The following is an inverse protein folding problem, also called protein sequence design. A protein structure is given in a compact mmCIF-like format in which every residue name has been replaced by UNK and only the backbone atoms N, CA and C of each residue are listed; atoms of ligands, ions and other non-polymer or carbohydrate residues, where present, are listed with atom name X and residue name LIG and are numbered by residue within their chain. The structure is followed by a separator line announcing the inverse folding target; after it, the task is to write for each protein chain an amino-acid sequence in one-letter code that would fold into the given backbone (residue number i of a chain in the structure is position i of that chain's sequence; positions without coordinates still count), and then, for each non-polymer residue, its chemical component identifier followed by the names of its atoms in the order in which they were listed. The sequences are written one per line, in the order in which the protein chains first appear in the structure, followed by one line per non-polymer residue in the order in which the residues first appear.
data_IF_992176953028
#
_entry.id   IF_992176953028
#
_cell.length_a   1.000
_cell.length_b   1.000
_cell.length_c   1.000
_cell.angle_alpha   90.00
_cell.angle_beta   90.00
_cell.angle_gamma   90.00
#
_symmetry.space_group_name_H-M   'P 1'
#
loop_
_entity.id
_entity.type
_entity.pdbx_description
1 polymer ?
#
# COMPACT_ATOMS: atom_id res chain seq x y z
N UNK A 1 -30.02 13.07 1.28
CA UNK A 1 -29.76 13.99 0.41
C UNK A 1 -31.35 13.55 -0.72
N UNK A 2 -31.93 14.79 -0.89
CA UNK A 2 -32.93 14.93 -1.38
C UNK A 2 -32.43 14.68 -3.04
N UNK A 3 -33.85 13.92 -3.68
CA UNK A 3 -33.65 13.74 -5.03
C UNK A 3 -33.68 15.15 -6.39
N UNK A 4 -34.09 15.94 -5.43
CA UNK A 4 -34.76 17.40 -5.94
C UNK A 4 -33.25 17.99 -6.35
N UNK A 5 -32.74 18.25 -5.14
CA UNK A 5 -31.10 18.83 -4.89
C UNK A 5 -30.50 18.14 -6.54
N UNK A 6 -30.05 16.79 -6.40
CA UNK A 6 -29.36 16.10 -7.48
C UNK A 6 -29.95 16.43 -9.04
N UNK A 7 -30.94 16.87 -8.86
CA UNK A 7 -31.36 17.31 -10.26
C UNK A 7 -30.73 18.62 -10.39
N UNK A 8 -31.20 19.39 -9.57
CA UNK A 8 -30.79 21.05 -9.89
C UNK A 8 -28.83 21.45 -9.60
N UNK A 9 -28.59 20.60 -8.98
CA UNK A 9 -26.65 20.36 -9.21
C UNK A 9 -26.10 19.76 -10.71
N UNK A 10 -27.07 18.97 -11.57
CA UNK A 10 -26.69 17.91 -12.58
C UNK A 10 -27.11 19.36 -14.04
N UNK A 11 -28.24 20.22 -13.65
CA UNK A 11 -28.51 21.42 -14.59
C UNK A 11 -27.57 22.42 -14.68
N UNK A 12 -27.27 22.98 -12.60
CA UNK A 12 -25.64 23.58 -13.27
C UNK A 12 -24.55 23.06 -14.01
N UNK A 13 -24.02 22.00 -13.20
CA UNK A 13 -23.05 21.32 -13.94
C UNK A 13 -23.27 21.61 -15.51
N UNK A 14 -24.47 21.16 -15.83
CA UNK A 14 -24.41 21.00 -17.31
C UNK A 14 -24.46 22.67 -18.35
N UNK A 15 -24.18 23.50 -17.08
CA UNK A 15 -24.45 24.98 -17.74
C UNK A 15 -22.68 25.78 -17.20
N UNK A 16 -21.66 24.79 -17.02
CA UNK A 16 -20.73 25.23 -16.76
C UNK A 16 -19.57 24.52 -17.36
N UNK A 17 -18.45 25.11 -18.10
CA UNK A 17 -17.24 25.10 -18.88
C UNK A 17 -16.05 24.30 -18.36
N UNK A 18 -15.95 23.37 -18.46
CA UNK A 18 -14.23 22.64 -17.78
C UNK A 18 -13.36 23.74 -18.16
N UNK A 19 -12.67 24.18 -17.36
CA UNK A 19 -11.20 25.22 -17.77
C UNK A 19 -10.34 24.73 -18.54
N UNK A 20 -10.17 23.56 -18.44
CA UNK A 20 -9.01 22.30 -19.18
C UNK A 20 -9.23 22.03 -20.48
N UNK A 21 -10.61 21.28 -20.60
CA UNK A 21 -10.30 20.56 -22.28
C UNK A 21 -11.52 21.26 -22.48
N UNK A 22 -12.28 22.87 -22.25
CA UNK A 22 -13.44 23.48 -22.69
C UNK A 22 -14.57 23.14 -22.84
N UNK A 23 -14.89 21.61 -22.77
CA UNK A 23 -16.49 21.13 -22.98
C UNK A 23 -17.18 21.27 -21.80
N UNK A 24 -18.85 21.66 -22.06
CA UNK A 24 -19.48 21.73 -20.71
C UNK A 24 -20.00 20.26 -19.80
N UNK A 25 -20.31 20.80 -18.79
CA UNK A 25 -20.45 19.58 -17.86
C UNK A 25 -19.74 19.08 -16.74
N UNK A 26 -19.24 20.69 -16.46
CA UNK A 26 -18.24 20.85 -15.55
C UNK A 26 -18.75 20.45 -14.08
N UNK A 27 -18.84 19.48 -13.04
CA UNK A 27 -19.67 20.08 -11.76
C UNK A 27 -18.91 20.09 -10.85
N UNK A 28 -17.58 19.84 -10.55
CA UNK A 28 -16.62 20.41 -9.92
C UNK A 28 -16.10 22.14 -9.52
N UNK A 29 -16.05 22.81 -9.12
CA UNK A 29 -16.28 24.53 -8.36
C UNK A 29 -15.07 24.25 -7.56
N UNK A 30 -13.52 25.37 -8.19
CA UNK A 30 -12.57 25.29 -7.08
C UNK A 30 -13.34 26.03 -5.56
N UNK A 31 -13.41 25.49 -4.38
CA UNK A 31 -13.39 26.13 -2.80
C UNK A 31 -12.89 27.75 -2.74
N UNK A 32 -12.01 28.23 -3.26
CA UNK A 32 -11.49 29.24 -3.34
C UNK A 32 -12.01 30.36 -3.14
N UNK A 33 -12.70 30.91 -2.32
CA UNK A 33 -13.22 32.40 -2.43
C UNK A 33 -13.11 33.40 -3.82
N UNK A 34 -13.93 33.37 -4.48
CA UNK A 34 -13.64 34.28 -5.78
C UNK A 34 -13.31 33.93 -7.26
N UNK A 35 -13.15 32.03 -6.64
CA UNK A 35 -12.79 31.48 -8.38
C UNK A 35 -14.07 31.03 -8.48
N UNK A 36 -14.18 31.22 -9.46
CA UNK A 36 -14.95 30.91 -10.91
C UNK A 36 -14.78 29.34 -11.51
N UNK A 37 -13.58 28.98 -11.41
CA UNK A 37 -12.81 27.64 -12.13
C UNK A 37 -13.70 26.34 -11.68
N UNK A 38 -13.99 25.91 -12.59
CA UNK A 38 -14.85 24.63 -12.84
C UNK A 38 -14.27 23.24 -13.78
N UNK A 39 -14.68 22.50 -13.62
CA UNK A 39 -13.82 21.27 -14.31
C UNK A 39 -14.13 19.95 -14.06
N UNK A 40 -14.04 18.74 -14.91
CA UNK A 40 -14.51 17.71 -14.92
C UNK A 40 -13.59 16.85 -13.72
N UNK A 41 -13.78 16.03 -13.19
CA UNK A 41 -13.44 14.99 -12.20
C UNK A 41 -12.01 14.47 -13.04
N UNK A 42 -12.23 13.51 -13.92
CA UNK A 42 -11.50 12.76 -15.19
C UNK A 42 -10.20 13.91 -15.70
N UNK A 43 -10.61 15.42 -15.83
CA UNK A 43 -9.77 15.98 -16.41
C UNK A 43 -8.76 16.83 -14.96
N UNK A 44 -9.16 16.44 -13.93
CA UNK A 44 -8.73 17.12 -12.74
C UNK A 44 -6.90 16.71 -12.55
N UNK A 45 -6.14 15.65 -13.04
CA UNK A 45 -5.46 15.30 -13.22
C UNK A 45 -4.63 16.28 -13.76
N UNK A 46 -4.67 16.31 -15.12
CA UNK A 46 -4.57 17.41 -16.40
C UNK A 46 -4.16 18.57 -16.10
N UNK A 47 -5.03 19.20 -15.67
CA UNK A 47 -5.40 20.35 -14.51
C UNK A 47 -4.48 20.52 -13.33
N UNK A 48 -3.89 19.64 -13.09
CA UNK A 48 -3.09 19.40 -11.93
C UNK A 48 -4.09 19.91 -10.57
N UNK A 49 -5.32 19.89 -10.74
CA UNK A 49 -6.15 20.35 -9.77
C UNK A 49 -6.43 19.02 -8.35
N UNK A 50 -6.76 19.87 -7.04
CA UNK A 50 -6.86 18.84 -6.20
C UNK A 50 -8.20 18.60 -5.49
N UNK A 51 -8.18 17.21 -5.17
CA UNK A 51 -9.81 17.21 -4.59
C UNK A 51 -9.75 16.32 -3.46
N UNK A 52 -9.91 17.01 -2.14
CA UNK A 52 -9.96 16.26 -1.22
C UNK A 52 -11.41 15.64 -0.77
N UNK A 53 -10.64 14.11 -0.34
CA UNK A 53 -11.85 12.88 -0.12
C UNK A 53 -12.48 12.95 1.04
N UNK A 54 -11.95 14.11 1.48
CA UNK A 54 -12.66 14.04 2.94
C UNK A 54 -13.29 15.51 3.93
N UNK A 55 -13.77 14.97 4.67
CA UNK A 55 -14.79 16.45 5.12
C UNK A 55 -15.44 17.04 4.09
N UNK A 56 -15.95 18.15 3.84
CA UNK A 56 -16.62 18.93 2.77
C UNK A 56 -16.27 18.37 1.54
N UNK A 57 -15.45 17.36 1.24
CA UNK A 57 -15.12 17.36 -0.13
C UNK A 57 -14.30 18.36 -1.22
N UNK A 58 -13.98 19.53 -0.34
CA UNK A 58 -12.79 20.71 -1.32
C UNK A 58 -12.43 20.17 -2.51
N UNK A 59 -12.72 21.14 -3.32
CA UNK A 59 -11.79 20.83 -4.58
C UNK A 59 -10.94 22.38 -5.16
N UNK A 60 -9.57 22.31 -5.54
CA UNK A 60 -8.77 23.49 -5.69
C UNK A 60 -8.31 23.42 -7.46
N UNK A 61 -8.22 24.78 -7.73
CA UNK A 61 -7.33 24.41 -9.21
C UNK A 61 -6.22 24.82 -8.57
N UNK A 62 -5.33 24.56 -9.62
CA UNK A 62 -3.99 24.43 -9.67
C UNK A 62 -3.56 25.56 -8.84
N UNK A 63 -4.20 26.67 -9.23
CA UNK A 63 -3.75 27.84 -8.43
C UNK A 63 -3.91 28.21 -6.98
N UNK A 64 -4.73 28.28 -6.83
CA UNK A 64 -5.64 27.14 -5.34
C UNK A 64 -5.16 26.40 -4.65
N UNK A 65 -4.70 25.48 -5.75
CA UNK A 65 -4.09 24.18 -4.67
C UNK A 65 -3.13 23.95 -3.00
N UNK A 66 -3.66 23.32 -2.52
CA UNK A 66 -2.51 23.35 -1.22
C UNK A 66 -0.90 22.49 -1.89
N UNK A 67 -0.24 23.15 -1.19
CA UNK A 67 1.31 23.33 -1.13
C UNK A 67 1.93 22.26 -0.24
N UNK A 68 2.82 21.36 -0.30
CA UNK A 68 3.67 21.13 0.93
C UNK A 68 4.82 21.60 1.22
N UNK A 69 5.04 22.46 2.26
CA UNK A 69 5.86 23.19 3.07
C UNK A 69 7.21 21.97 3.59
N UNK A 70 7.88 21.38 2.72
CA UNK A 70 9.27 20.62 2.93
C UNK A 70 10.34 21.60 2.83
N UNK A 71 10.99 21.43 3.53
CA UNK A 71 12.55 21.97 3.46
C UNK A 71 13.51 21.10 2.53
N UNK A 72 14.04 22.73 1.61
CA UNK A 72 15.03 22.20 0.37
C UNK A 72 16.06 20.69 0.89
N UNK A 73 16.05 20.36 -0.14
CA UNK A 73 16.77 19.10 0.21
C UNK A 73 18.48 19.57 -0.50
N UNK A 74 19.61 19.07 0.01
CA UNK A 74 20.89 19.31 -0.54
C UNK A 74 20.80 17.86 -1.73
N UNK A 75 20.91 18.35 -3.10
CA UNK A 75 20.80 17.50 -4.32
C UNK A 75 21.12 16.50 -4.20
N UNK A 76 20.90 15.34 -3.60
CA UNK A 76 21.42 14.23 -3.34
C UNK A 76 20.14 12.76 -3.93
N UNK A 77 20.36 12.16 -4.69
CA UNK A 77 19.51 10.83 -5.31
C UNK A 77 18.18 11.21 -5.18
N UNK A 78 17.19 12.25 -6.04
CA UNK A 78 15.52 12.47 -6.14
C UNK A 78 15.32 10.87 -6.89
N UNK A 79 14.98 9.85 -5.81
CA UNK A 79 14.53 8.61 -5.80
C UNK A 79 12.67 8.61 -5.56
N UNK A 80 12.26 8.02 -5.87
CA UNK A 80 11.20 7.77 -5.59
C UNK A 80 11.09 6.30 -4.40
N UNK A 81 11.10 6.13 -3.08
CA UNK A 81 11.14 5.00 -2.06
C UNK A 81 10.69 4.23 -3.10
N UNK A 82 9.35 4.28 -3.72
CA UNK A 82 8.47 3.22 -3.76
C UNK A 82 8.84 2.19 -5.34
N UNK A 83 8.95 3.16 -6.31
CA UNK A 83 9.33 2.67 -7.67
C UNK A 83 10.85 2.54 -8.30
N UNK A 84 11.69 3.66 -7.34
CA UNK A 84 13.09 3.46 -7.36
C UNK A 84 13.32 4.21 -8.44
N UNK A 85 12.53 4.81 -9.46
CA UNK A 85 12.81 5.89 -10.34
C UNK A 85 12.92 7.41 -9.72
N UNK A 86 13.49 8.56 -10.83
CA UNK A 86 14.09 9.56 -11.01
C UNK A 86 12.25 10.59 -10.73
N UNK A 87 12.57 11.10 -9.41
CA UNK A 87 11.47 12.17 -9.32
C UNK A 87 11.71 13.72 -9.78
N UNK A 88 11.36 14.56 -9.96
CA UNK A 88 11.52 15.97 -9.90
C UNK A 88 12.36 16.63 -8.62
N UNK A 89 13.01 17.22 -8.89
CA UNK A 89 14.06 17.88 -7.64
C UNK A 89 13.24 18.87 -6.55
N UNK A 90 12.30 19.44 -6.99
CA UNK A 90 11.44 20.35 -6.03
C UNK A 90 9.87 19.69 -6.05
N UNK A 91 9.67 19.92 -4.92
CA UNK A 91 7.93 19.21 -4.59
C UNK A 91 7.01 19.81 -5.51
N UNK A 92 5.93 19.14 -6.06
CA UNK A 92 5.16 19.90 -6.86
C UNK A 92 3.73 19.18 -7.38
N UNK A 93 2.75 19.12 -7.84
CA UNK A 93 1.81 18.03 -8.13
C UNK A 93 2.06 16.97 -8.69
N UNK A 94 3.03 16.52 -9.07
CA UNK A 94 3.72 15.00 -9.45
C UNK A 94 4.72 14.30 -8.35
N UNK A 95 5.48 15.18 -7.65
CA UNK A 95 6.21 14.89 -7.05
C UNK A 95 6.32 15.30 -5.31
N UNK A 96 5.81 14.20 -4.44
CA UNK A 96 5.32 14.60 -2.74
C UNK A 96 6.50 14.47 -1.74
N UNK A 97 6.07 14.52 -1.08
CA UNK A 97 7.31 14.18 0.03
C UNK A 97 6.52 14.62 1.18
N UNK A 98 7.59 12.97 2.22
CA UNK A 98 6.86 12.85 3.51
C UNK A 98 7.15 13.89 4.92
N UNK A 99 6.13 14.57 5.27
CA UNK A 99 6.64 15.96 6.19
C UNK A 99 6.61 15.50 7.73
N UNK A 100 6.92 13.83 7.99
CA UNK A 100 7.74 13.35 9.09
C UNK A 100 9.20 13.67 9.21
N UNK A 101 9.51 12.73 8.12
CA UNK A 101 10.80 12.49 7.68
C UNK A 101 11.41 13.62 6.82
N UNK A 102 11.00 14.10 6.22
CA UNK A 102 11.32 15.27 5.06
C UNK A 102 12.49 15.10 4.02
N UNK A 103 12.76 13.70 4.15
CA UNK A 103 13.89 13.01 2.98
C UNK A 103 12.81 12.29 2.05
N UNK A 104 12.15 11.83 2.53
CA UNK A 104 11.38 10.60 1.80
C UNK A 104 10.50 11.49 0.28
N UNK A 105 10.65 10.70 -0.95
CA UNK A 105 10.23 11.15 -1.91
C UNK A 105 9.39 10.53 -2.68
N UNK A 106 8.46 10.97 -3.21
CA UNK A 106 7.25 9.96 -3.99
C UNK A 106 6.74 10.43 -5.37
N UNK A 107 6.42 9.70 -6.31
CA UNK A 107 5.48 10.48 -7.60
C UNK A 107 3.80 9.83 -6.90
N UNK A 108 3.38 10.99 -7.38
CA UNK A 108 1.97 11.23 -7.16
C UNK A 108 1.48 10.17 -7.43
N UNK A 109 1.56 9.07 -8.64
CA UNK A 109 1.19 8.04 -8.46
C UNK A 109 1.28 7.02 -7.75
N UNK A 110 2.50 6.42 -7.60
CA UNK A 110 3.05 5.70 -6.74
C UNK A 110 2.41 5.80 -5.51
N UNK A 111 2.28 7.29 -4.67
CA UNK A 111 1.70 7.26 -3.46
C UNK A 111 0.14 6.76 -3.47
N UNK A 112 -0.52 7.72 -4.72
CA UNK A 112 -1.73 7.14 -4.40
C UNK A 112 -2.13 5.84 -4.47
N UNK A 113 -1.39 4.47 -5.37
CA UNK A 113 -1.47 3.41 -5.42
C UNK A 113 -1.28 2.70 -4.18
N UNK A 114 -0.31 3.43 -3.20
CA UNK A 114 -0.36 2.58 -2.16
C UNK A 114 -1.31 2.77 -0.82
N UNK A 115 -1.62 3.97 -1.00
CA UNK A 115 -3.04 5.01 -0.50
C UNK A 115 -4.08 3.89 -0.30
N UNK A 116 -4.53 3.61 -1.82
CA UNK A 116 -5.72 2.42 -2.32
C UNK A 116 -4.99 1.02 -1.56
N UNK A 117 -3.97 0.27 -1.60
CA UNK A 117 -3.62 -0.78 -0.93
C UNK A 117 -3.74 -0.96 0.65
N UNK A 118 -2.93 0.19 1.06
CA UNK A 118 -2.83 0.13 2.42
C UNK A 118 -4.33 0.65 3.62
N UNK A 119 -5.27 1.53 2.72
CA UNK A 119 -6.30 1.96 3.12
C UNK A 119 -5.70 2.64 4.75
N UNK A 120 -6.66 2.10 5.61
CA UNK A 120 -6.58 2.82 6.89
C UNK A 120 -4.99 2.19 7.97
N UNK A 121 -4.06 1.71 7.02
CA UNK A 121 -2.68 1.74 7.65
C UNK A 121 -1.72 2.36 7.31
N UNK A 122 -2.37 3.28 6.32
CA UNK A 122 -1.71 3.96 5.08
C UNK A 122 -0.39 4.98 5.63
N UNK A 123 0.88 4.38 6.06
CA UNK A 123 1.79 5.53 6.22
C UNK A 123 3.14 5.49 5.58
N UNK A 124 4.56 6.64 5.88
CA UNK A 124 5.28 6.54 5.29
C UNK A 124 6.40 5.00 4.70
N UNK A 125 6.42 5.10 3.83
CA UNK A 125 7.60 3.41 3.88
C UNK A 125 8.71 3.55 4.25
N UNK A 126 9.25 4.96 4.37
CA UNK A 126 10.79 5.29 4.98
C UNK A 126 10.72 5.00 6.59
N UNK A 127 9.57 6.24 7.15
CA UNK A 127 9.57 6.85 8.45
C UNK A 127 8.63 6.03 9.13
N UNK A 128 7.86 5.17 8.61
CA UNK A 128 6.58 4.28 9.45
C UNK A 128 6.00 5.15 10.20
N UNK A 129 5.80 6.60 10.08
CA UNK A 129 5.22 7.59 10.74
C UNK A 129 3.81 7.83 9.79
N UNK A 130 2.51 7.45 10.66
CA UNK A 130 1.48 7.62 10.21
C UNK A 130 0.59 8.59 10.00
N UNK A 131 0.27 9.58 11.57
CA UNK A 131 -0.69 10.44 11.21
C UNK A 131 -0.39 11.96 10.42
N UNK A 132 0.81 12.61 10.84
CA UNK A 132 1.09 13.80 9.73
C UNK A 132 1.71 13.24 8.21
N UNK A 133 1.92 11.86 8.10
CA UNK A 133 1.74 11.27 6.70
C UNK A 133 0.44 11.42 5.95
N UNK A 134 -0.26 10.53 6.49
CA UNK A 134 -1.45 10.70 5.98
C UNK A 134 -2.27 11.78 5.97
N UNK A 135 -2.42 12.78 6.67
CA UNK A 135 -3.18 13.82 6.46
C UNK A 135 -2.69 15.01 5.76
N UNK A 136 -1.00 14.59 5.75
CA UNK A 136 -0.57 15.75 4.58
C UNK A 136 -0.73 15.36 3.23
N UNK A 137 -0.93 13.77 3.00
CA UNK A 137 -1.51 13.13 1.48
C UNK A 137 -3.14 13.19 1.26
N UNK A 138 -3.68 12.68 2.39
CA UNK A 138 -5.28 13.50 2.30
C UNK A 138 -5.53 14.98 1.67
N UNK A 139 -4.89 15.71 2.43
CA UNK A 139 -4.87 17.30 2.01
C UNK A 139 -4.45 17.53 0.54
N UNK A 140 -3.28 16.77 0.10
CA UNK A 140 -2.52 16.95 -1.29
C UNK A 140 -3.21 16.09 -1.67
N UNK A 141 -4.78 15.40 -1.88
CA UNK A 141 -6.16 14.80 -2.93
C UNK A 141 -5.47 13.62 -2.69
N UNK A 142 -4.63 12.86 -2.13
CA UNK A 142 -4.55 11.46 -2.24
C UNK A 142 -5.58 10.92 -2.02
N UNK A 143 -6.46 9.99 -2.46
CA UNK A 143 -7.16 8.93 -2.24
C UNK A 143 -7.04 7.59 -1.52
N UNK A 144 -7.94 7.44 -0.01
CA UNK A 144 -7.82 6.19 0.92
C UNK A 144 -9.11 5.09 0.39
N UNK A 145 -8.34 3.66 0.33
CA UNK A 145 -9.65 2.69 0.35
C UNK A 145 -9.92 3.00 1.93
N UNK A 146 -11.32 2.84 2.29
CA UNK A 146 -11.93 3.22 3.34
C UNK A 146 -11.92 1.08 4.15
N UNK A 147 -11.39 0.50 3.25
CA UNK A 147 -11.35 -0.50 3.54
C UNK A 147 -9.71 -1.20 4.48
N UNK A 148 -9.93 -2.48 4.71
CA UNK A 148 -8.72 -2.92 5.63
C UNK A 148 -7.94 -2.96 4.59
N UNK A 149 -6.54 -3.08 4.67
CA UNK A 149 -5.40 -3.01 3.74
C UNK A 149 -5.57 -4.44 3.14
N UNK A 150 -5.31 -4.25 1.42
CA UNK A 150 -5.45 -5.32 0.75
C UNK A 150 -4.35 -6.65 1.03
N UNK A 151 -4.03 -6.55 2.09
CA UNK A 151 -2.74 -7.72 2.64
C UNK A 151 -3.75 -8.59 3.43
N UNK A 152 -5.01 -7.88 3.75
CA UNK A 152 -5.65 -8.20 4.83
C UNK A 152 -7.13 -8.95 4.82
N UNK A 153 -7.42 -7.92 3.53
CA UNK A 153 -8.57 -8.72 2.19
C UNK A 153 -8.32 -10.42 1.87
N UNK A 154 -6.88 -10.69 1.34
CA UNK A 154 -6.47 -11.90 1.19
C UNK A 154 -7.09 -12.55 3.08
N UNK A 155 -7.84 -12.88 2.97
CA UNK A 155 -8.28 -14.12 3.70
C UNK A 155 -7.70 -15.27 3.37
N UNK A 156 -6.60 -15.76 3.65
CA UNK A 156 -5.93 -16.84 3.26
C UNK A 156 -4.51 -16.77 2.60
N UNK A 157 -3.96 -16.05 2.61
CA UNK A 157 -2.51 -16.09 2.67
C UNK A 157 -2.08 -16.22 4.09
N UNK A 158 -2.28 -17.92 4.52
CA UNK A 158 -1.22 -18.01 5.47
C UNK A 158 -0.11 -17.91 4.37
N UNK A 159 1.12 -17.82 5.31
CA UNK A 159 2.99 -18.15 4.58
C UNK A 159 1.96 -20.02 4.48
N UNK A 160 2.48 -20.66 3.61
CA UNK A 160 2.24 -21.89 3.25
C UNK A 160 2.33 -22.53 4.11
N UNK A 161 1.69 -23.07 5.55
CA UNK A 161 1.59 -23.59 6.29
C UNK A 161 1.68 -24.93 6.80
N UNK A 162 1.81 -25.52 5.35
CA UNK A 162 2.27 -26.82 4.89
C UNK A 162 3.58 -26.75 5.40
N UNK A 163 3.84 -26.68 7.06
CA UNK A 163 5.19 -26.98 7.62
C UNK A 163 5.40 -28.20 6.91
N UNK A 164 5.80 -29.14 6.53
CA UNK A 164 5.88 -30.15 5.75
C UNK A 164 5.94 -31.47 6.97
N UNK A 165 5.10 -32.10 6.71
CA UNK A 165 3.95 -32.74 7.88
C UNK A 165 4.65 -34.46 7.74
N UNK A 166 5.12 -34.91 6.98
CA UNK A 166 5.91 -36.48 6.83
C UNK A 166 7.27 -36.41 6.99
N UNK A 167 7.97 -38.22 7.07
CA UNK A 167 8.75 -37.90 7.08
C UNK A 167 9.73 -38.83 5.86
N UNK A 168 10.66 -38.02 5.31
CA UNK A 168 10.87 -38.09 3.99
C UNK A 168 12.54 -38.98 4.52
N UNK A 169 12.75 -39.50 5.16
CA UNK A 169 13.33 -40.79 5.37
C UNK A 169 13.50 -41.60 4.65
N UNK A 170 14.33 -42.26 3.84
CA UNK A 170 14.64 -43.46 3.22
C UNK A 170 13.86 -44.76 3.34
N UNK A 171 13.92 -44.98 4.52
CA UNK A 171 13.28 -45.89 5.18
C UNK A 171 12.59 -45.39 6.41
N UNK A 172 11.47 -45.11 6.49
CA UNK A 172 10.51 -44.61 7.78
C UNK A 172 10.53 -46.24 8.56
N UNK A 173 10.81 -46.46 9.61
CA UNK A 173 10.42 -46.93 10.72
C UNK A 173 9.19 -46.60 11.18
N UNK A 174 8.06 -45.96 11.62
CA UNK A 174 7.24 -45.60 12.21
C UNK A 174 6.22 -46.10 11.98
N UNK A 175 5.32 -47.00 12.91
CA UNK A 175 4.27 -48.43 12.61
C UNK A 175 3.28 -47.43 12.49
N UNK A 176 3.18 -46.06 12.57
CA UNK A 176 1.75 -45.48 12.03
C UNK A 176 2.13 -44.93 10.87
N UNK A 177 2.96 -45.12 9.94
CA UNK A 177 3.61 -44.17 8.87
C UNK A 177 3.90 -43.06 8.77
N UNK A 178 4.35 -42.60 7.21
CA UNK A 178 5.01 -41.50 7.13
C UNK A 178 4.62 -40.05 7.65
N UNK A 179 3.40 -40.31 7.99
CA UNK A 179 2.46 -38.89 8.17
C UNK A 179 1.49 -39.13 9.69
N UNK A 180 2.48 -39.84 10.16
CA UNK A 180 2.27 -40.00 11.81
C UNK A 180 3.42 -39.00 12.38
N UNK A 181 2.50 -38.20 13.12
CA UNK A 181 3.87 -36.83 14.11
C UNK A 181 2.88 -37.30 15.23
N UNK A 182 3.84 -37.72 16.42
CA UNK A 182 3.83 -37.29 17.66
C UNK A 182 3.73 -35.83 17.91
N UNK A 183 3.50 -35.24 19.02
CA UNK A 183 3.72 -33.85 19.52
C UNK A 183 4.88 -33.60 20.92
N UNK A 184 5.43 -35.23 21.40
CA UNK A 184 6.74 -35.61 22.21
C UNK A 184 6.62 -36.76 21.95
N UNK A 185 8.15 -37.16 21.62
CA UNK A 185 8.57 -38.69 21.57
C UNK A 185 9.56 -39.00 20.55
N UNK A 186 9.61 -40.75 20.08
CA UNK A 186 10.29 -40.99 18.88
C UNK A 186 9.91 -40.54 17.73
N UNK A 187 8.36 -40.33 17.79
CA UNK A 187 7.65 -39.80 16.28
C UNK A 187 7.32 -38.68 15.79
N UNK A 188 8.10 -37.57 17.03
CA UNK A 188 7.60 -36.37 16.51
C UNK A 188 8.46 -35.84 15.15
N UNK A 189 7.79 -35.00 14.70
CA UNK A 189 8.51 -34.73 13.28
C UNK A 189 9.71 -33.39 13.34
N UNK A 190 11.12 -33.72 12.98
CA UNK A 190 11.86 -32.68 12.91
C UNK A 190 12.35 -32.00 11.57
N UNK A 191 11.84 -30.82 11.39
CA UNK A 191 12.13 -30.47 10.01
C UNK A 191 13.68 -29.57 10.22
N UNK A 192 14.45 -29.80 8.83
CA UNK A 192 15.58 -29.55 8.37
C UNK A 192 15.66 -27.66 8.75
N UNK A 193 16.58 -27.33 9.96
CA UNK A 193 16.52 -26.16 10.02
C UNK A 193 17.49 -25.12 9.06
N UNK A 194 17.58 -25.49 8.14
CA UNK A 194 18.35 -24.53 7.05
C UNK A 194 16.69 -24.07 6.22
N UNK A 195 15.86 -25.50 5.52
CA UNK A 195 14.92 -24.86 4.65
C UNK A 195 13.70 -25.43 4.79
N UNK A 196 13.07 -26.02 6.10
CA UNK A 196 12.29 -26.55 7.27
C UNK A 196 11.52 -27.55 5.72
N UNK A 197 11.70 -27.49 4.35
CA UNK A 197 11.29 -28.64 3.65
C UNK A 197 10.91 -29.65 3.51
N UNK A 198 11.93 -30.43 3.96
CA UNK A 198 12.35 -31.92 4.57
C UNK A 198 11.86 -32.12 5.88
N UNK A 199 11.23 -33.11 6.08
CA UNK A 199 11.33 -33.62 7.76
C UNK A 199 11.81 -35.05 8.00
N UNK A 200 12.17 -35.42 9.30
CA UNK A 200 12.30 -37.11 9.61
C UNK A 200 12.28 -37.28 11.06
N UNK A 201 11.53 -38.97 11.52
CA UNK A 201 11.42 -38.70 12.44
C UNK A 201 12.82 -39.12 13.56
N UNK A 202 13.22 -38.64 14.52
CA UNK A 202 14.15 -38.98 15.17
C UNK A 202 14.74 -40.75 15.30
N UNK A 203 13.93 -41.20 15.23
CA UNK A 203 14.15 -42.85 15.04
C UNK A 203 14.59 -43.34 13.24
N UNK A 204 14.07 -42.55 12.78
CA UNK A 204 14.27 -42.83 11.16
C UNK A 204 15.57 -42.31 10.84
N UNK A 205 16.56 -41.23 11.70
CA UNK A 205 17.83 -40.94 11.04
C UNK A 205 18.65 -42.02 11.92
N UNK A 206 19.67 -42.60 11.03
CA UNK A 206 20.83 -43.15 11.40
C UNK A 206 22.14 -42.60 12.14
N UNK A 207 21.73 -42.20 13.15
CA UNK A 207 23.26 -42.03 14.02
C UNK A 207 24.20 -40.36 13.67
N UNK A 208 23.92 -39.30 14.43
CA UNK A 208 24.98 -38.21 14.71
C UNK A 208 24.86 -37.54 16.03
N UNK A 209 24.93 -37.93 17.16
CA UNK A 209 25.22 -37.08 18.25
C UNK A 209 24.65 -35.32 18.48
N UNK A 210 23.19 -35.32 18.12
CA UNK A 210 22.88 -33.52 17.86
C UNK A 210 21.51 -33.22 18.53
N UNK A 211 21.39 -33.33 19.82
CA UNK A 211 20.17 -33.54 20.36
C UNK A 211 19.49 -32.38 20.24
N UNK A 212 19.74 -31.60 19.07
CA UNK A 212 18.24 -30.12 19.28
C UNK A 212 18.74 -29.70 17.58
N UNK A 213 19.39 -29.92 16.69
CA UNK A 213 18.96 -29.53 15.10
C UNK A 213 19.28 -30.99 13.75
N UNK A 214 18.75 -31.16 12.82
CA UNK A 214 18.52 -31.85 11.96
C UNK A 214 18.79 -31.19 10.88
N UNK A 215 19.49 -31.43 9.46
CA UNK A 215 19.47 -30.75 8.25
C UNK A 215 19.20 -31.82 7.42
N UNK A 216 18.91 -31.65 6.29
CA UNK A 216 18.61 -32.60 5.10
C UNK A 216 20.45 -32.56 4.78
N UNK A 217 20.06 -33.51 3.36
CA UNK A 217 21.15 -33.13 2.23
C UNK A 217 21.31 -32.55 0.98
N UNK A 218 20.48 -31.96 1.23
CA UNK A 218 20.12 -31.15 0.04
C UNK A 218 20.50 -29.69 0.54
N UNK A 219 20.96 -29.27 1.55
CA UNK A 219 21.00 -27.87 2.21
C UNK A 219 22.80 -28.01 2.76
#
# INVERSE_FOLDING_TARGET
FLVEDTRSIIREAAKKSCFICYKMGASITCCHTGCDRTFHLPCAPDGQCVTQYFGAYRSFCREHSPQQTLQPRPSQDNTCIICLDTVEDNISYKTMGCPACQDARFHRQCIQALALHAGIAFRCPSCLNQEPFMTEMLTMGIRLSKSAPSWESDQEVRPSDQRHGRCDAAMCLCPGGREHVEKDGPWQLWLCSSCAAEGTHPHCFSLGNSTYSWECNTC
#
